data_IF_017042306940
#
_entry.id   IF_017042306940
#
_cell.length_a   1.000
_cell.length_b   1.000
_cell.length_c   1.000
_cell.angle_alpha   90.00
_cell.angle_beta   90.00
_cell.angle_gamma   90.00
#
_symmetry.space_group_name_H-M   'P 1'
#
loop_
_entity.id
_entity.type
_entity.pdbx_description
1 polymer ?
#
# COMPACT_ATOMS: atom_id res chain seq x y z
N UNK A 1 -14.68 -26.41 32.81
CA UNK A 1 -14.05 -24.99 32.46
C UNK A 1 -12.85 -26.08 30.91
N UNK A 2 -13.25 -25.51 29.98
CA UNK A 2 -12.65 -26.00 28.66
C UNK A 2 -10.93 -26.16 28.76
N UNK A 3 -10.55 -27.02 28.64
CA UNK A 3 -8.97 -26.60 28.39
C UNK A 3 -8.82 -25.75 27.26
N UNK A 4 -8.46 -24.57 27.00
CA UNK A 4 -7.98 -24.03 25.84
C UNK A 4 -6.81 -25.04 25.01
N UNK A 5 -7.18 -25.03 24.60
CA UNK A 5 -6.21 -26.02 23.28
C UNK A 5 -5.18 -25.40 22.97
N UNK A 6 -3.75 -24.85 23.47
CA UNK A 6 -3.02 -23.92 22.87
C UNK A 6 -3.21 -24.32 21.59
N UNK A 7 -3.01 -23.13 20.92
CA UNK A 7 -2.35 -23.30 19.88
C UNK A 7 -0.75 -22.98 19.77
N UNK A 8 -0.22 -24.01 18.51
CA UNK A 8 0.92 -24.53 18.61
C UNK A 8 1.80 -23.58 18.10
N UNK A 9 1.23 -22.71 17.10
CA UNK A 9 1.75 -22.02 15.83
C UNK A 9 2.57 -20.75 16.73
N UNK A 10 3.72 -20.99 16.19
CA UNK A 10 4.81 -19.62 16.87
C UNK A 10 4.75 -18.48 15.40
N UNK A 11 4.53 -17.51 15.62
CA UNK A 11 4.92 -16.33 14.88
C UNK A 11 5.98 -15.33 14.93
N UNK A 12 7.01 -15.51 14.24
CA UNK A 12 8.08 -14.93 14.16
C UNK A 12 8.12 -13.66 13.79
N UNK A 13 8.50 -12.40 13.92
CA UNK A 13 8.66 -10.93 13.54
C UNK A 13 10.74 -10.53 13.30
N UNK A 14 10.60 -10.43 12.49
CA UNK A 14 12.00 -9.90 12.37
C UNK A 14 12.27 -8.01 11.80
N UNK A 15 13.03 -7.98 12.13
CA UNK A 15 13.83 -6.27 12.11
C UNK A 15 13.37 -6.26 10.79
N UNK A 16 12.99 -5.19 9.99
CA UNK A 16 12.72 -4.61 9.08
C UNK A 16 14.22 -3.86 8.47
N UNK A 17 14.82 -4.04 7.62
CA UNK A 17 16.79 -3.51 7.23
C UNK A 17 16.43 -2.71 5.90
N UNK A 18 15.24 -2.23 5.32
CA UNK A 18 15.19 -2.01 3.84
C UNK A 18 15.63 -0.88 4.73
N UNK A 19 16.60 0.25 3.92
CA UNK A 19 16.49 2.03 4.25
C UNK A 19 15.56 2.80 4.23
N UNK A 20 14.63 2.47 3.53
CA UNK A 20 12.87 3.18 3.75
C UNK A 20 11.77 2.68 4.17
N UNK A 21 12.50 1.55 5.08
CA UNK A 21 11.11 0.65 6.05
C UNK A 21 11.18 1.40 7.71
N UNK A 22 9.76 1.72 8.01
CA UNK A 22 9.90 1.45 9.40
C UNK A 22 8.76 0.96 10.36
N UNK A 23 7.69 0.59 9.73
CA UNK A 23 7.01 -0.77 9.70
C UNK A 23 7.57 -1.52 10.48
N UNK A 24 6.22 -2.43 11.04
CA UNK A 24 6.73 -3.76 11.47
C UNK A 24 5.46 -4.71 11.51
N UNK A 25 5.79 -6.25 11.20
CA UNK A 25 4.66 -7.08 10.79
C UNK A 25 3.90 -6.80 11.83
N UNK A 26 4.03 -6.89 13.38
CA UNK A 26 3.62 -7.28 14.84
C UNK A 26 3.26 -5.77 15.52
N UNK A 27 2.71 -5.10 15.89
CA UNK A 27 2.49 -4.60 17.48
C UNK A 27 2.13 -5.36 18.21
N UNK A 28 2.23 -4.69 19.24
CA UNK A 28 2.11 -4.96 21.00
C UNK A 28 0.22 -5.58 21.24
N UNK A 29 -0.52 -4.55 20.61
CA UNK A 29 -1.65 -5.09 20.65
C UNK A 29 -1.90 -6.01 19.85
N UNK A 30 -1.60 -6.57 18.93
CA UNK A 30 -1.79 -7.28 18.20
C UNK A 30 -1.00 -8.68 18.32
N UNK A 31 -0.10 -8.87 19.50
CA UNK A 31 0.30 -10.26 20.12
C UNK A 31 -0.20 -10.45 21.10
N UNK A 32 -0.80 -9.34 22.19
CA UNK A 32 -1.85 -9.73 22.98
C UNK A 32 -3.51 -10.39 22.46
N UNK A 33 -3.70 -9.85 21.24
CA UNK A 33 -4.88 -10.72 20.42
C UNK A 33 -4.27 -11.83 19.70
N UNK A 34 -3.65 -11.99 19.47
CA UNK A 34 -2.55 -13.77 18.64
C UNK A 34 -3.10 -14.53 20.29
N UNK A 35 -2.14 -14.09 20.74
CA UNK A 35 -1.80 -14.97 22.22
C UNK A 35 -3.12 -15.56 22.78
N UNK A 36 -4.29 -14.43 22.80
CA UNK A 36 -5.86 -14.98 22.94
C UNK A 36 -6.50 -16.09 22.31
N UNK A 37 -5.70 -16.31 21.00
CA UNK A 37 -6.07 -17.41 20.33
C UNK A 37 -5.36 -18.78 20.38
N UNK A 38 -4.25 -18.37 20.66
CA UNK A 38 -3.12 -19.30 21.41
C UNK A 38 -1.83 -19.34 20.46
N UNK A 39 -1.75 -18.40 19.77
CA UNK A 39 -0.35 -17.66 18.54
C UNK A 39 0.67 -17.82 19.87
N UNK A 40 1.98 -17.86 19.83
CA UNK A 40 3.14 -17.51 21.03
C UNK A 40 3.86 -16.70 19.24
N UNK A 41 4.03 -15.60 19.95
CA UNK A 41 4.95 -14.53 19.29
C UNK A 41 6.53 -14.71 19.65
N UNK A 42 7.09 -14.30 18.29
CA UNK A 42 8.85 -14.31 19.07
C UNK A 42 8.70 -13.09 18.03
N UNK A 43 9.71 -12.17 18.82
CA UNK A 43 9.70 -10.53 18.12
C UNK A 43 11.40 -10.46 18.15
N UNK A 44 12.35 -10.05 17.20
CA UNK A 44 13.58 -10.10 17.22
C UNK A 44 13.77 -8.48 18.00
N UNK A 45 14.94 -8.50 19.00
CA UNK A 45 15.21 -7.56 19.81
C UNK A 45 15.38 -6.52 18.66
N UNK A 46 14.38 -5.41 19.03
CA UNK A 46 14.65 -3.60 18.07
C UNK A 46 13.89 -3.96 16.89
N UNK A 47 13.24 -4.71 16.71
CA UNK A 47 11.83 -5.02 15.73
C UNK A 47 11.31 -3.90 15.13
N UNK A 48 10.54 -3.61 16.38
CA UNK A 48 9.46 -2.52 16.18
C UNK A 48 10.08 -0.88 16.50
N UNK A 49 11.04 -0.34 16.77
CA UNK A 49 11.80 1.08 17.63
C UNK A 49 11.61 1.67 16.41
N UNK A 50 11.23 1.20 15.22
CA UNK A 50 11.72 2.71 14.20
C UNK A 50 9.72 2.69 13.80
N UNK A 51 9.14 1.91 14.40
CA UNK A 51 7.50 1.89 14.96
C UNK A 51 6.88 2.81 16.27
N UNK A 52 8.28 3.29 17.00
CA UNK A 52 7.75 3.64 18.18
C UNK A 52 7.32 2.39 19.09
N UNK A 53 7.69 1.49 19.42
CA UNK A 53 7.15 0.50 19.85
C UNK A 53 8.86 -0.56 20.02
N UNK A 54 8.75 -0.60 21.66
CA UNK A 54 10.24 -0.87 22.84
C UNK A 54 10.23 -2.39 22.92
N UNK A 55 11.34 -3.11 22.67
CA UNK A 55 10.78 -4.77 22.99
C UNK A 55 10.03 -4.78 24.58
N UNK A 56 10.27 -4.09 25.57
CA UNK A 56 9.71 -4.16 26.95
C UNK A 56 7.92 -3.90 26.34
N UNK A 57 7.72 -3.10 25.89
CA UNK A 57 6.06 -3.14 25.33
C UNK A 57 5.56 -4.49 24.94
N UNK A 58 6.49 -5.55 23.74
CA UNK A 58 6.47 -6.72 23.39
C UNK A 58 6.07 -7.32 24.11
N UNK A 59 7.26 -7.44 25.28
CA UNK A 59 7.33 -8.67 26.45
C UNK A 59 6.05 -8.51 27.43
N UNK A 60 5.92 -7.27 27.43
CA UNK A 60 4.02 -6.82 28.46
C UNK A 60 3.30 -7.42 27.57
N UNK A 61 3.11 -7.22 26.25
CA UNK A 61 2.10 -7.39 25.53
C UNK A 61 1.88 -9.42 25.50
N UNK A 62 3.30 -9.79 26.21
CA UNK A 62 3.42 -11.38 26.16
C UNK A 62 3.88 -12.49 25.29
N UNK A 63 4.91 -11.52 24.09
CA UNK A 63 5.76 -12.37 23.13
C UNK A 63 6.79 -12.57 23.78
N UNK A 64 7.92 -13.21 23.29
CA UNK A 64 9.12 -13.31 23.91
C UNK A 64 10.09 -12.70 22.62
N UNK A 65 11.07 -11.85 23.47
CA UNK A 65 11.62 -10.16 22.22
C UNK A 65 13.03 -11.77 22.48
N UNK A 66 13.72 -11.90 21.32
CA UNK A 66 14.95 -12.94 21.28
C UNK A 66 15.48 -12.49 19.93
N UNK A 67 17.11 -12.87 20.04
CA UNK A 67 17.68 -12.79 18.85
C UNK A 67 17.22 -12.96 17.26
N UNK A 68 17.75 -12.51 15.97
CA UNK A 68 16.95 -12.86 14.57
C UNK A 68 17.13 -14.49 14.28
N UNK A 69 18.47 -14.98 15.24
CA UNK A 69 18.75 -16.24 15.20
C UNK A 69 17.67 -17.51 15.51
N UNK A 70 17.52 -16.76 16.63
CA UNK A 70 16.03 -17.46 17.49
C UNK A 70 15.03 -17.54 16.53
N UNK A 71 14.57 -16.20 16.32
CA UNK A 71 13.21 -15.95 15.47
C UNK A 71 13.29 -16.96 14.58
N UNK A 72 14.62 -16.98 13.70
CA UNK A 72 14.49 -18.15 12.73
C UNK A 72 14.25 -18.82 12.99
N UNK A 73 15.22 -19.61 13.63
CA UNK A 73 15.01 -21.19 14.36
C UNK A 73 13.87 -21.80 14.68
N UNK A 74 12.97 -21.06 15.36
CA UNK A 74 11.64 -21.24 16.12
C UNK A 74 10.51 -20.96 15.54
N UNK A 75 10.36 -19.71 14.79
CA UNK A 75 9.38 -19.78 13.94
C UNK A 75 8.24 -20.64 12.92
N UNK A 76 7.29 -21.31 13.48
CA UNK A 76 6.46 -22.16 12.04
C UNK A 76 5.86 -20.70 11.04
N UNK A 77 5.82 -19.46 11.50
CA UNK A 77 5.00 -18.56 10.63
C UNK A 77 6.32 -17.12 10.86
N UNK A 78 6.60 -16.98 9.79
CA UNK A 78 6.97 -15.52 9.32
C UNK A 78 6.49 -14.28 8.51
N UNK A 79 6.31 -13.17 9.52
CA UNK A 79 5.17 -11.89 9.05
C UNK A 79 6.48 -10.98 8.12
N UNK A 80 6.33 -10.32 7.20
CA UNK A 80 7.07 -9.52 6.41
C UNK A 80 6.02 -8.39 5.97
N UNK A 81 7.29 -7.06 5.73
CA UNK A 81 6.71 -5.74 5.64
C UNK A 81 7.20 -5.90 4.20
N UNK A 82 8.58 -5.74 3.91
CA UNK A 82 8.92 -6.00 2.54
C UNK A 82 9.84 -7.72 2.44
N UNK A 83 9.15 -8.04 1.52
CA UNK A 83 9.39 -9.48 1.44
C UNK A 83 11.37 -9.78 1.62
N UNK A 84 11.26 -11.09 2.25
CA UNK A 84 12.81 -11.57 2.84
C UNK A 84 13.96 -11.41 1.65
N UNK A 85 14.79 -11.71 2.10
CA UNK A 85 15.80 -12.22 0.91
C UNK A 85 16.60 -13.00 0.58
N UNK A 86 16.74 -13.16 -0.45
CA UNK A 86 17.39 -14.84 -0.88
C UNK A 86 18.05 -15.24 -0.16
N UNK A 87 19.21 -14.67 0.56
CA UNK A 87 19.94 -15.16 1.83
C UNK A 87 19.11 -15.56 2.83
N UNK A 88 18.20 -14.77 3.45
CA UNK A 88 16.84 -15.22 4.73
C UNK A 88 16.24 -16.48 4.09
N UNK A 89 15.78 -16.15 2.85
CA UNK A 89 15.20 -17.67 2.25
C UNK A 89 15.76 -19.06 2.97
N UNK A 90 17.00 -19.07 2.49
CA UNK A 90 17.99 -20.16 3.14
C UNK A 90 18.31 -20.40 4.07
N UNK A 91 17.92 -19.31 4.94
CA UNK A 91 18.30 -19.89 6.57
C UNK A 91 16.93 -20.12 7.63
N UNK A 92 16.19 -19.96 6.72
CA UNK A 92 14.90 -20.32 7.42
C UNK A 92 14.53 -21.78 7.42
N UNK A 93 13.78 -22.84 8.14
CA UNK A 93 13.89 -23.79 8.31
C UNK A 93 12.53 -24.16 7.60
N UNK A 94 12.60 -25.46 6.68
CA UNK A 94 11.57 -26.04 5.61
C UNK A 94 10.33 -26.36 6.31
N UNK A 95 9.55 -26.21 5.26
CA UNK A 95 7.99 -26.06 6.01
C UNK A 95 7.43 -24.34 6.87
N UNK A 96 8.35 -23.75 7.25
CA UNK A 96 7.73 -22.19 7.98
C UNK A 96 7.35 -21.38 6.55
N UNK A 97 5.93 -20.63 7.07
CA UNK A 97 5.46 -20.16 6.09
C UNK A 97 5.76 -18.51 6.57
N UNK A 98 6.07 -17.94 5.33
CA UNK A 98 6.04 -16.38 5.05
C UNK A 98 4.68 -15.70 4.49
N UNK A 99 4.43 -14.58 5.16
CA UNK A 99 3.12 -14.04 5.11
C UNK A 99 3.51 -12.40 4.86
N UNK A 100 3.43 -11.74 3.54
CA UNK A 100 3.63 -10.51 3.44
C UNK A 100 3.28 -10.26 1.99
N UNK A 101 4.08 -8.90 1.33
CA UNK A 101 3.98 -8.46 -0.36
C UNK A 101 5.04 -9.03 -0.57
N UNK A 102 5.07 -10.35 -1.63
CA UNK A 102 6.00 -11.19 -2.27
C UNK A 102 6.74 -10.72 -3.49
N UNK A 103 5.75 -10.03 -3.89
CA UNK A 103 5.96 -9.15 -5.98
C UNK A 103 5.74 -10.78 -6.37
N UNK A 104 5.19 -11.39 -6.36
CA UNK A 104 4.03 -12.67 -6.85
C UNK A 104 3.85 -12.59 -8.00
N UNK A 105 3.10 -11.03 -8.55
CA UNK A 105 2.69 -10.70 -9.87
C UNK A 105 4.18 -10.32 -10.89
N UNK A 106 5.07 -10.22 -10.47
CA UNK A 106 6.33 -9.71 -11.17
C UNK A 106 7.45 -10.83 -10.95
N UNK A 107 7.51 -11.33 -10.06
CA UNK A 107 8.88 -12.00 -9.65
C UNK A 107 8.52 -13.60 -10.04
N UNK A 108 8.39 -14.36 -10.99
CA UNK A 108 7.74 -15.67 -10.72
C UNK A 108 9.32 -16.48 -10.32
N UNK A 109 10.34 -16.14 -10.40
CA UNK A 109 12.08 -16.88 -9.96
C UNK A 109 12.22 -16.35 -8.71
N UNK A 110 11.16 -15.63 -7.99
CA UNK A 110 11.57 -15.60 -6.37
C UNK A 110 10.35 -16.21 -5.98
N UNK A 111 9.34 -16.54 -5.56
CA UNK A 111 8.17 -17.39 -6.29
C UNK A 111 8.77 -18.84 -5.92
N UNK A 112 9.49 -19.03 -7.40
CA UNK A 112 10.12 -20.59 -7.30
C UNK A 112 11.25 -20.66 -6.45
N UNK A 113 12.68 -19.33 -5.93
CA UNK A 113 13.15 -19.65 -4.53
C UNK A 113 12.28 -19.91 -3.56
N UNK A 114 11.13 -19.51 -2.77
CA UNK A 114 10.71 -19.95 -2.02
C UNK A 114 10.47 -21.52 -1.89
N UNK A 115 9.85 -21.61 -3.10
CA UNK A 115 9.42 -23.30 -3.38
C UNK A 115 10.49 -23.86 -3.26
N UNK A 116 11.79 -23.59 -3.83
CA UNK A 116 13.02 -24.45 -3.59
C UNK A 116 13.70 -24.51 -2.23
N UNK A 117 13.31 -23.36 -1.28
CA UNK A 117 13.57 -23.43 0.15
C UNK A 117 13.29 -24.62 0.72
N UNK A 118 11.53 -24.75 0.37
CA UNK A 118 10.95 -25.79 1.14
C UNK A 118 9.90 -24.72 1.92
N UNK A 119 10.11 -23.67 1.58
CA UNK A 119 8.76 -22.92 2.49
C UNK A 119 7.57 -22.93 1.52
N UNK A 120 6.67 -22.24 2.38
CA UNK A 120 5.61 -22.04 2.11
C UNK A 120 4.73 -20.27 1.85
N UNK A 121 4.86 -20.03 0.62
CA UNK A 121 4.45 -18.40 0.31
C UNK A 121 3.37 -18.26 0.19
N UNK A 122 2.73 -17.03 1.18
CA UNK A 122 1.09 -16.57 1.44
C UNK A 122 1.58 -15.22 0.67
N UNK A 123 1.28 -14.66 -0.19
CA UNK A 123 1.36 -13.35 -0.85
C UNK A 123 0.08 -12.91 -0.39
N UNK A 124 0.11 -11.79 0.25
CA UNK A 124 -1.06 -10.53 0.64
C UNK A 124 -1.51 -10.00 -0.39
N UNK A 125 -0.74 -9.95 -1.58
CA UNK A 125 -1.27 -9.14 -2.86
C UNK A 125 -2.28 -9.76 -3.87
N UNK A 126 -2.10 -11.65 -3.23
CA UNK A 126 -3.09 -12.17 -4.13
C UNK A 126 -4.47 -12.32 -3.52
N UNK A 127 -4.69 -11.67 -2.69
CA UNK A 127 -6.39 -11.38 -1.60
C UNK A 127 -7.10 -11.25 -2.52
N UNK A 128 -8.22 -11.93 -3.07
CA UNK A 128 -9.42 -11.81 -3.59
C UNK A 128 -10.15 -10.70 -2.79
N UNK A 129 -10.61 -9.66 -3.25
CA UNK A 129 -10.96 -8.04 -2.55
C UNK A 129 -12.77 -8.61 -2.82
N UNK A 130 -12.90 -9.06 -3.70
CA UNK A 130 -14.74 -9.63 -3.97
C UNK A 130 -14.91 -10.42 -3.38
N UNK A 131 -14.58 -10.63 -1.79
CA UNK A 131 -14.91 -11.67 -0.91
C UNK A 131 -15.25 -10.67 0.47
N UNK A 132 -16.43 -10.95 1.02
CA UNK A 132 -16.56 -10.26 1.97
C UNK A 132 -15.65 -10.39 3.35
N UNK A 133 -15.41 -12.09 3.39
CA UNK A 133 -14.48 -12.39 4.94
C UNK A 133 -13.14 -12.10 4.41
N UNK A 134 -12.39 -11.19 3.05
CA UNK A 134 -11.12 -11.06 3.29
C UNK A 134 -10.76 -9.48 3.31
N UNK A 135 -12.13 -8.80 3.36
CA UNK A 135 -11.58 -6.94 3.88
C UNK A 135 -10.92 -7.07 4.86
N UNK A 136 -10.53 -7.46 5.84
CA UNK A 136 -9.58 -7.39 7.15
C UNK A 136 -8.57 -7.94 6.91
N UNK A 137 -8.18 -8.65 5.66
CA UNK A 137 -6.82 -9.18 5.28
C UNK A 137 -6.39 -7.56 4.53
N UNK A 138 -7.07 -7.29 3.76
CA UNK A 138 -6.50 -6.56 2.53
C UNK A 138 -5.31 -5.56 3.11
N UNK A 139 -4.17 -5.64 3.01
CA UNK A 139 -2.79 -4.97 3.64
C UNK A 139 -3.09 -3.41 2.55
N UNK A 140 -3.29 -3.55 1.24
CA UNK A 140 -3.02 -2.77 0.25
C UNK A 140 -4.17 -1.64 0.52
N UNK A 141 -5.37 -2.31 0.71
CA UNK A 141 -6.38 -0.54 0.88
C UNK A 141 -5.81 0.02 2.60
N UNK A 142 -5.62 -0.85 3.59
CA UNK A 142 -5.08 -0.10 4.43
C UNK A 142 -3.78 0.56 4.48
N UNK A 143 -2.65 -0.06 3.60
CA UNK A 143 -1.53 0.89 3.25
C UNK A 143 -1.64 1.76 2.42
N UNK A 144 -2.56 1.78 1.41
CA UNK A 144 -2.74 3.24 0.81
C UNK A 144 -3.69 3.82 0.94
N UNK A 145 -4.62 4.13 1.90
CA UNK A 145 -5.26 5.05 2.95
C UNK A 145 -3.96 5.68 3.78
N UNK A 146 -3.00 5.19 4.57
CA UNK A 146 -1.87 5.92 5.27
C UNK A 146 -1.26 6.79 4.37
N UNK A 147 -0.87 6.16 3.04
CA UNK A 147 -0.14 7.06 1.45
C UNK A 147 -0.90 7.86 1.68
N UNK A 148 -2.32 8.19 1.36
CA UNK A 148 -2.96 9.14 0.63
C UNK A 148 -2.89 10.33 1.81
N UNK A 149 -3.29 10.01 3.32
CA UNK A 149 -2.94 11.27 4.05
C UNK A 149 -1.39 11.56 3.51
N UNK A 150 -0.79 10.65 4.22
CA UNK A 150 0.86 11.28 4.45
C UNK A 150 1.41 12.11 2.48
N UNK A 151 0.17 11.48 1.65
CA UNK A 151 0.91 12.50 0.39
C UNK A 151 0.19 13.62 0.46
N UNK A 152 -0.69 14.25 0.90
CA UNK A 152 -1.82 15.52 1.49
C UNK A 152 -0.83 16.16 2.49
N UNK A 153 0.10 15.68 3.17
CA UNK A 153 0.99 16.49 4.41
C UNK A 153 2.54 16.62 3.92
N UNK A 154 2.48 15.85 2.95
CA UNK A 154 4.18 16.20 2.14
C UNK A 154 3.61 17.43 0.78
N UNK A 155 2.40 17.19 0.16
CA UNK A 155 2.63 18.33 -0.85
C UNK A 155 2.21 19.78 0.33
N UNK A 156 1.55 19.63 0.99
CA UNK A 156 1.01 20.66 2.24
C UNK A 156 2.79 21.57 2.79
N UNK A 157 3.99 20.63 3.39
CA UNK A 157 4.99 20.99 3.83
C UNK A 157 6.07 21.30 2.46
N UNK A 158 5.59 21.14 1.19
CA UNK A 158 6.49 21.57 0.40
C UNK A 158 5.89 22.57 -0.31
N UNK A 159 4.55 22.84 -0.48
CA UNK A 159 3.97 24.04 -0.63
C UNK A 159 4.12 25.42 -0.02
N UNK A 160 4.82 26.47 -0.76
CA UNK A 160 4.90 27.49 -0.40
C UNK A 160 4.13 28.41 0.02
N UNK A 161 2.85 28.27 0.13
CA UNK A 161 1.38 29.00 0.98
C UNK A 161 0.96 28.21 1.52
N UNK A 162 -0.43 29.06 2.44
CA UNK A 162 -1.54 28.35 3.03
C UNK A 162 -2.51 27.16 1.83
N UNK A 163 -3.02 26.27 2.55
CA UNK A 163 -3.78 25.59 2.30
C UNK A 163 -5.24 26.42 2.31
N UNK A 164 -5.25 26.54 3.19
CA UNK A 164 -6.99 27.21 3.47
C UNK A 164 -6.76 28.84 2.56
N UNK A 165 -8.00 29.09 3.26
CA UNK A 165 -8.56 30.68 2.90
C UNK A 165 -7.65 31.30 4.15
N UNK A 166 -6.84 32.66 4.09
CA UNK A 166 -6.90 33.05 5.13
C UNK A 166 -7.61 34.55 4.89
N UNK A 167 -7.94 35.55 5.80
CA UNK A 167 -8.29 36.72 5.91
C UNK A 167 -7.32 37.26 7.45
N UNK A 168 -6.75 38.30 6.86
CA UNK A 168 -5.77 38.92 7.64
C UNK A 168 -5.60 40.67 7.69
N UNK A 169 -5.03 41.00 8.72
CA UNK A 169 -4.74 42.16 8.41
C UNK A 169 -3.52 42.62 7.05
N UNK A 170 -3.41 42.18 6.68
CA UNK A 170 -2.32 42.34 5.51
C UNK A 170 -3.36 41.86 3.94
N UNK A 171 -4.88 41.61 4.53
CA UNK A 171 -5.20 41.45 3.18
C UNK A 171 -5.86 39.75 2.65
N UNK A 172 -6.27 39.22 2.23
CA UNK A 172 -6.75 37.75 2.06
C UNK A 172 -5.76 36.85 1.09
N UNK A 173 -5.84 35.93 1.92
CA UNK A 173 -4.70 34.35 1.09
C UNK A 173 -6.00 34.00 0.37
N UNK A 174 -5.79 33.50 -0.70
CA UNK A 174 -6.09 32.76 -1.56
C UNK A 174 -6.51 31.08 -1.36
N UNK A 175 -7.33 30.07 -0.92
CA UNK A 175 -6.89 28.99 -0.44
C UNK A 175 -6.41 28.20 -1.73
N UNK A 176 -5.15 27.43 -1.63
CA UNK A 176 -4.76 26.34 -2.35
C UNK A 176 -5.40 25.47 -3.85
N UNK A 177 -5.58 25.43 -4.53
CA UNK A 177 -5.76 24.36 -5.39
C UNK A 177 -5.19 23.30 -5.52
N UNK A 178 -5.75 22.51 -5.00
CA UNK A 178 -5.25 20.27 -5.40
C UNK A 178 -6.09 19.89 -6.19
N UNK A 179 -5.27 19.13 -7.30
CA UNK A 179 -5.50 18.24 -8.30
C UNK A 179 -5.36 17.05 -7.24
N UNK A 180 -6.06 16.04 -7.41
CA UNK A 180 -5.91 14.60 -6.96
C UNK A 180 -6.22 13.51 -8.63
N UNK A 181 -5.22 13.20 -8.93
CA UNK A 181 -5.12 11.98 -10.09
C UNK A 181 -5.52 10.93 -9.72
N UNK A 182 -5.99 10.03 -9.74
CA UNK A 182 -6.51 8.66 -9.29
C UNK A 182 -7.44 9.06 -7.96
N UNK A 183 -8.81 8.37 -8.16
CA UNK A 183 -9.33 8.39 -6.89
C UNK A 183 -9.94 7.11 -6.49
N UNK A 184 -8.95 6.31 -6.19
CA UNK A 184 -8.70 4.98 -5.75
C UNK A 184 -8.46 5.03 -3.60
N UNK A 185 -8.11 4.10 -3.00
CA UNK A 185 -8.59 4.77 -1.78
C UNK A 185 -7.64 5.39 -1.94
N UNK A 186 -6.22 5.78 -2.19
CA UNK A 186 -5.01 6.22 -1.58
C UNK A 186 -5.77 7.66 -2.19
N UNK A 187 -6.10 7.83 -3.19
CA UNK A 187 -6.89 9.44 -3.76
C UNK A 187 -7.73 9.91 -2.82
N UNK A 188 -8.69 9.12 -2.41
CA UNK A 188 -9.42 9.40 -1.70
C UNK A 188 -9.13 9.74 -0.59
N UNK A 189 -8.00 9.13 0.02
CA UNK A 189 -7.62 9.75 1.79
C UNK A 189 -6.73 10.99 1.33
N UNK A 190 -6.20 11.28 0.29
CA UNK A 190 -5.49 12.58 -0.14
C UNK A 190 -6.54 13.99 -0.54
N UNK A 191 -8.00 13.38 -1.14
CA UNK A 191 -8.80 14.72 -1.07
C UNK A 191 -9.39 14.33 0.29
N UNK A 192 -9.89 13.79 0.76
CA UNK A 192 -9.83 14.19 2.59
C UNK A 192 -8.81 15.09 3.62
N UNK A 193 -8.08 14.46 3.19
CA UNK A 193 -6.94 15.23 4.05
C UNK A 193 -6.71 16.37 3.32
N UNK A 194 -6.45 16.68 2.38
CA UNK A 194 -6.32 18.42 1.55
C UNK A 194 -7.69 19.14 1.30
N UNK A 195 -8.83 18.63 1.78
CA UNK A 195 -10.33 19.19 1.99
C UNK A 195 -10.05 19.52 3.76
N UNK A 196 -9.68 18.60 4.60
CA UNK A 196 -9.51 19.11 6.31
C UNK A 196 -8.54 20.63 6.26
N UNK A 197 -7.78 20.61 5.73
CA UNK A 197 -6.41 21.12 5.31
C UNK A 197 -6.89 22.31 4.89
N UNK A 198 -8.06 22.55 4.14
CA UNK A 198 -8.57 23.82 3.71
C UNK A 198 -8.49 23.87 2.39
N UNK A 199 -8.00 23.34 1.49
CA UNK A 199 -7.60 23.09 -0.15
C UNK A 199 -9.13 23.32 -0.82
N UNK A 200 -8.80 23.70 -1.49
CA UNK A 200 -10.02 23.57 -2.92
C UNK A 200 -9.82 22.45 -3.68
N UNK A 201 -10.33 21.16 -3.41
CA UNK A 201 -9.76 19.90 -3.91
C UNK A 201 -10.96 19.50 -5.38
N UNK A 202 -9.66 19.16 -6.07
CA UNK A 202 -10.29 18.92 -7.10
C UNK A 202 -9.54 17.32 -7.85
N UNK A 203 -10.37 16.36 -8.42
CA UNK A 203 -10.13 15.23 -8.33
C UNK A 203 -10.34 14.52 -9.52
N UNK A 204 -9.74 13.48 -10.21
CA UNK A 204 -10.05 13.21 -11.53
C UNK A 204 -9.66 11.41 -11.40
N UNK A 205 -10.53 10.50 -12.55
CA UNK A 205 -10.56 9.25 -12.22
C UNK A 205 -11.40 8.78 -13.65
N UNK A 206 -10.50 7.56 -14.09
CA UNK A 206 -10.97 6.91 -15.48
C UNK A 206 -12.21 6.25 -15.22
N UNK A 207 -12.66 5.64 -13.83
CA UNK A 207 -13.45 4.55 -13.59
C UNK A 207 -14.91 6.02 -13.42
N UNK A 208 -16.50 6.07 -13.80
CA UNK A 208 -17.39 7.02 -13.98
C UNK A 208 -17.86 6.55 -12.34
N UNK A 209 -17.49 5.48 -11.64
CA UNK A 209 -18.37 5.14 -10.32
C UNK A 209 -17.51 6.35 -9.29
N UNK A 210 -16.02 6.48 -9.38
CA UNK A 210 -15.50 7.51 -8.78
C UNK A 210 -16.10 9.08 -9.02
N UNK A 211 -16.86 9.42 -9.33
CA UNK A 211 -17.20 10.78 -9.27
C UNK A 211 -17.68 11.16 -8.00
N UNK A 212 -19.21 9.78 -7.87
CA UNK A 212 -19.99 10.01 -6.52
C UNK A 212 -18.87 10.02 -5.41
N UNK A 213 -17.57 9.04 -5.54
CA UNK A 213 -16.85 9.19 -4.08
C UNK A 213 -16.61 10.39 -3.77
N UNK A 214 -15.67 11.07 -5.11
CA UNK A 214 -15.24 12.51 -4.94
C UNK A 214 -16.05 13.58 -4.37
N UNK A 215 -17.21 13.19 -5.19
CA UNK A 215 -18.06 14.38 -4.93
C UNK A 215 -18.79 14.34 -3.05
N UNK A 216 -19.11 13.09 -2.73
CA UNK A 216 -19.08 12.73 -1.07
C UNK A 216 -18.06 12.63 -0.15
N UNK A 217 -17.06 13.21 -0.55
CA UNK A 217 -15.99 14.05 0.25
C UNK A 217 -15.90 15.27 0.30
N UNK A 218 -16.83 16.21 -0.60
CA UNK A 218 -17.11 17.75 -1.01
C UNK A 218 -15.92 18.16 -1.79
N UNK A 219 -15.19 17.19 -2.73
CA UNK A 219 -14.70 17.87 -3.74
C UNK A 219 -15.13 18.04 -5.22
N UNK A 220 -14.70 18.65 -5.94
CA UNK A 220 -14.71 18.47 -7.64
C UNK A 220 -14.39 17.50 -8.33
N UNK A 221 -15.51 16.92 -9.38
CA UNK A 221 -14.87 15.76 -9.93
C UNK A 221 -14.13 16.65 -11.53
N UNK A 222 -13.15 16.68 -11.74
CA UNK A 222 -12.78 17.24 -12.75
C UNK A 222 -13.34 16.88 -14.51
N UNK A 223 -13.74 17.86 -15.02
CA UNK A 223 -14.55 17.67 -16.06
C UNK A 223 -13.45 18.16 -17.14
N UNK A 224 -12.96 17.10 -18.13
CA UNK A 224 -12.55 17.14 -19.14
C UNK A 224 -13.02 17.80 -20.52
N UNK A 225 -14.17 18.14 -20.28
CA UNK A 225 -15.14 18.65 -21.83
C UNK A 225 -15.03 17.49 -22.61
N UNK A 226 -15.09 16.53 -22.19
CA UNK A 226 -15.07 14.82 -23.48
C UNK A 226 -15.79 14.19 -23.17
N UNK A 227 -16.68 13.74 -23.92
CA UNK A 227 -17.89 12.67 -23.79
C UNK A 227 -17.45 11.15 -24.42
N UNK A 228 -17.19 10.57 -23.51
CA UNK A 228 -16.70 9.07 -23.54
C UNK A 228 -17.66 7.94 -23.64
N UNK A 229 -18.75 8.47 -22.71
CA UNK A 229 -20.04 7.56 -22.73
C UNK A 229 -21.18 6.80 -23.32
N UNK A 230 -20.21 6.76 -24.61
CA UNK A 230 -21.02 5.51 -25.90
C UNK A 230 -20.49 4.61 -25.58
N UNK A 231 -19.38 3.89 -24.79
CA UNK A 231 -19.40 2.87 -24.11
C UNK A 231 -19.63 2.48 -22.88
N UNK A 232 -19.70 1.81 -22.25
CA UNK A 232 -19.62 1.28 -20.80
C UNK A 232 -19.37 -0.45 -21.19
N UNK A 233 -18.31 -0.27 -20.65
CA UNK A 233 -17.78 -1.72 -19.85
C UNK A 233 -18.54 -2.36 -19.08
N UNK A 234 -18.46 -3.81 -18.92
CA UNK A 234 -19.08 -5.17 -18.13
C UNK A 234 -18.09 -4.57 -17.00
N UNK A 235 -19.19 -4.36 -15.59
CA UNK A 235 -18.82 -5.26 -14.40
C UNK A 235 -17.72 -3.75 -13.80
N UNK A 236 -18.29 -2.45 -14.15
CA UNK A 236 -17.67 -1.35 -13.71
C UNK A 236 -16.55 -1.00 -13.93
N UNK A 237 -15.56 -1.71 -14.84
CA UNK A 237 -14.64 -0.83 -15.23
C UNK A 237 -14.52 -0.03 -16.54
N UNK A 238 -14.33 1.07 -16.96
CA UNK A 238 -14.33 1.74 -17.76
C UNK A 238 -13.89 0.97 -19.29
N UNK A 239 -14.59 1.46 -19.96
CA UNK A 239 -14.54 0.56 -21.58
C UNK A 239 -12.96 1.10 -21.75
N UNK A 240 -11.94 0.49 -22.38
CA UNK A 240 -10.76 0.40 -22.88
C UNK A 240 -10.69 1.50 -23.94
N UNK A 241 -10.29 2.86 -23.78
CA UNK A 241 -10.06 4.03 -24.57
C UNK A 241 -8.90 3.44 -25.46
N UNK A 242 -9.87 3.95 -27.01
CA UNK A 242 -8.66 4.03 -27.73
C UNK A 242 -7.41 4.73 -27.83
N UNK A 243 -6.08 4.33 -28.54
CA UNK A 243 -5.07 5.40 -28.80
C UNK A 243 -5.37 6.99 -29.04
N UNK A 244 -6.18 7.18 -29.42
CA UNK A 244 -6.65 8.64 -29.82
C UNK A 244 -7.39 9.20 -28.66
N UNK A 245 -8.42 8.31 -27.96
CA UNK A 245 -9.08 9.11 -27.02
C UNK A 245 -8.28 8.95 -25.78
N UNK A 246 -7.60 8.44 -25.45
CA UNK A 246 -6.65 8.41 -24.33
C UNK A 246 -5.55 9.34 -24.60
N UNK A 247 -5.04 10.01 -25.74
CA UNK A 247 -4.13 11.31 -26.33
C UNK A 247 -4.96 12.42 -25.83
N UNK A 248 -6.56 12.51 -26.30
CA UNK A 248 -7.14 13.72 -26.25
C UNK A 248 -7.49 13.48 -24.71
N UNK A 249 -7.78 12.32 -24.20
CA UNK A 249 -7.99 12.51 -22.59
C UNK A 249 -6.89 13.39 -21.50
N UNK A 250 -5.73 12.97 -22.02
CA UNK A 250 -4.12 13.47 -21.70
C UNK A 250 -3.95 14.78 -21.71
N UNK A 251 -4.40 15.32 -23.02
CA UNK A 251 -4.02 16.26 -23.33
C UNK A 251 -5.18 17.39 -22.38
N UNK A 252 -6.18 17.10 -22.73
CA UNK A 252 -7.09 17.98 -21.42
C UNK A 252 -6.45 17.54 -19.96
N UNK A 253 -6.39 16.58 -19.57
CA UNK A 253 -5.65 16.42 -17.97
C UNK A 253 -4.76 17.48 -18.00
N UNK A 254 -3.54 17.28 -18.99
CA UNK A 254 -2.64 18.13 -18.73
C UNK A 254 -3.31 19.71 -19.27
N UNK A 255 -3.93 20.21 -20.07
CA UNK A 255 -4.42 21.76 -20.25
C UNK A 255 -4.91 22.23 -18.55
N UNK A 256 -6.05 21.09 -17.86
CA UNK A 256 -6.41 21.93 -16.71
C UNK A 256 -5.51 21.54 -15.83
N UNK A 257 -4.69 21.16 -15.36
CA UNK A 257 -3.72 20.64 -14.64
C UNK A 257 -2.83 22.36 -14.34
N UNK A 258 -2.89 23.27 -15.28
CA UNK A 258 -2.16 24.39 -15.43
C UNK A 258 -2.66 25.47 -14.51
N UNK A 259 -4.60 25.33 -13.87
CA UNK A 259 -5.18 26.01 -13.28
C UNK A 259 -4.95 25.12 -11.34
N UNK A 260 -3.87 24.55 -11.05
CA UNK A 260 -3.76 23.93 -9.75
C UNK A 260 -2.27 24.60 -8.87
N UNK A 261 -2.00 24.61 -8.09
CA UNK A 261 -0.98 25.10 -7.18
C UNK A 261 -0.39 23.54 -6.66
N UNK A 262 -1.10 22.56 -6.32
CA UNK A 262 -0.38 21.27 -6.17
C UNK A 262 -1.29 19.74 -6.82
N UNK A 263 -0.22 18.86 -7.35
CA UNK A 263 -1.12 17.82 -7.89
C UNK A 263 -0.59 16.50 -7.20
N UNK A 264 -1.28 16.03 -6.82
CA UNK A 264 -1.09 14.66 -6.04
C UNK A 264 -1.45 13.27 -7.04
N UNK A 265 -0.77 12.54 -7.62
CA UNK A 265 -0.82 11.17 -8.32
C UNK A 265 -0.66 10.13 -7.63
N UNK A 266 -2.15 8.95 -7.85
CA UNK A 266 -1.80 7.66 -6.87
C UNK A 266 -1.99 6.13 -7.61
N UNK A 267 -1.95 6.61 -9.22
CA UNK A 267 -2.46 5.58 -9.93
C UNK A 267 -1.31 4.04 -9.62
N UNK A 268 -1.25 3.01 -9.21
CA UNK A 268 -0.60 2.20 -9.07
C UNK A 268 -1.24 0.75 -9.29
N UNK A 269 -0.97 0.22 -10.85
CA UNK A 269 -1.21 -1.11 -11.01
C UNK A 269 -0.37 -2.43 -10.88
N UNK A 270 -0.45 -3.42 -9.83
CA UNK A 270 -0.17 -3.90 -9.60
C UNK A 270 0.70 -5.41 -10.31
N UNK A 271 2.17 -4.87 -10.34
CA UNK A 271 2.84 -5.39 -11.37
C UNK A 271 3.25 -4.91 -12.55
N UNK A 272 3.03 -4.01 -13.19
CA UNK A 272 2.65 -3.31 -14.23
C UNK A 272 3.54 -1.87 -13.96
N UNK A 273 3.85 -1.50 -15.26
CA UNK A 273 4.60 0.81 -15.10
C UNK A 273 3.26 0.88 -14.75
N UNK A 274 3.65 2.10 -13.74
CA UNK A 274 2.45 3.18 -13.30
C UNK A 274 2.60 3.49 -14.39
N UNK A 275 0.97 4.11 -15.14
CA UNK A 275 0.05 4.70 -15.88
C UNK A 275 1.00 6.30 -15.73
N UNK A 276 0.94 6.56 -17.28
CA UNK A 276 1.30 8.05 -16.94
C UNK A 276 0.19 9.11 -17.12
N UNK A 277 -0.03 9.74 -16.01
CA UNK A 277 -1.40 10.70 -16.05
C UNK A 277 -0.67 12.31 -15.94
N UNK A 278 0.12 12.42 -15.84
CA UNK A 278 0.41 14.11 -16.05
C UNK A 278 1.84 14.18 -17.22
N UNK A 279 1.91 14.51 -18.29
CA UNK A 279 2.98 14.38 -19.32
C UNK A 279 4.28 15.09 -19.06
N UNK A 280 5.04 15.38 -19.24
CA UNK A 280 6.14 16.22 -19.36
C UNK A 280 5.71 17.78 -19.82
N UNK A 281 5.04 18.02 -20.21
CA UNK A 281 4.15 19.15 -21.25
C UNK A 281 3.09 19.47 -20.21
N UNK A 282 2.31 18.97 -19.46
CA UNK A 282 1.18 19.25 -18.64
C UNK A 282 2.26 19.90 -16.78
N UNK A 283 3.34 18.94 -16.84
CA UNK A 283 4.54 19.71 -15.60
C UNK A 283 4.79 21.34 -15.99
N UNK A 284 4.84 21.38 -17.24
CA UNK A 284 5.75 22.42 -17.59
C UNK A 284 4.41 23.24 -17.92
N UNK A 285 3.23 23.28 -17.93
CA UNK A 285 2.07 24.28 -17.73
C UNK A 285 2.08 24.70 -16.98
N UNK A 286 2.35 24.21 -15.46
CA UNK A 286 2.07 24.42 -13.91
C UNK A 286 3.14 25.93 -13.75
N UNK A 287 2.38 26.36 -12.78
CA UNK A 287 3.03 27.50 -12.34
C UNK A 287 4.18 27.61 -11.42
N UNK A 288 5.29 28.47 -11.52
CA UNK A 288 6.24 28.57 -10.56
C UNK A 288 5.96 28.51 -9.22
N UNK A 289 6.58 27.03 -8.49
CA UNK A 289 6.26 26.79 -7.13
C UNK A 289 5.11 25.91 -6.90
N UNK A 290 4.12 25.77 -8.40
CA UNK A 290 3.82 24.32 -8.10
C UNK A 290 4.25 23.14 -7.45
N UNK A 291 3.76 22.17 -6.53
CA UNK A 291 4.00 20.90 -5.90
C UNK A 291 3.35 19.60 -6.45
N UNK A 292 4.32 18.98 -6.89
CA UNK A 292 3.86 17.56 -7.22
C UNK A 292 4.06 16.49 -6.67
N UNK A 293 3.25 15.60 -5.76
CA UNK A 293 3.28 14.64 -5.22
C UNK A 293 3.18 13.44 -5.95
N UNK A 294 4.23 12.43 -6.52
CA UNK A 294 4.21 11.01 -7.23
C UNK A 294 4.29 10.40 -5.96
N UNK A 295 3.25 9.45 -6.07
CA UNK A 295 2.78 8.27 -5.07
C UNK A 295 3.39 7.16 -5.26
N UNK A 296 3.20 6.82 -7.10
CA UNK A 296 4.15 5.69 -7.91
C UNK A 296 5.20 5.92 -8.70
N UNK A 297 6.08 6.81 -8.19
CA UNK A 297 7.44 6.98 -8.30
C UNK A 297 8.18 5.89 -8.19
N UNK A 298 9.13 5.25 -8.89
CA UNK A 298 9.80 4.14 -8.73
C UNK A 298 11.16 4.03 -9.78
N UNK A 299 11.67 2.95 -9.64
CA UNK A 299 12.86 2.74 -11.02
C UNK A 299 11.79 2.60 -12.36
N UNK A 300 10.80 2.03 -12.02
CA UNK A 300 10.08 1.85 -14.11
C UNK A 300 9.30 3.00 -14.13
N UNK A 301 9.45 4.72 -13.39
CA UNK A 301 9.32 5.60 -13.14
C UNK A 301 7.93 5.75 -12.91
N UNK A 302 6.98 6.92 -12.69
CA UNK A 302 6.23 7.20 -12.05
C UNK A 302 4.85 7.59 -12.73
N UNK A 303 3.87 8.31 -11.89
CA UNK A 303 2.49 9.07 -12.74
C UNK A 303 2.79 10.05 -13.11
N UNK A 304 3.69 10.65 -13.25
CA UNK A 304 3.97 12.07 -13.92
C UNK A 304 5.56 11.85 -14.59
N UNK A 305 5.31 11.82 -15.82
CA UNK A 305 6.48 11.88 -17.16
C UNK A 305 8.07 12.45 -16.46
N UNK A 306 8.92 11.97 -16.11
CA UNK A 306 10.01 11.96 -15.71
C UNK A 306 10.32 12.00 -14.30
N UNK A 307 9.55 11.79 -13.19
CA UNK A 307 9.24 11.63 -12.14
C UNK A 307 10.35 10.36 -11.66
N UNK A 308 11.01 10.40 -10.58
CA UNK A 308 12.00 9.71 -9.97
C UNK A 308 11.64 9.63 -8.54
N UNK A 309 12.37 8.58 -7.26
CA UNK A 309 12.49 8.70 -6.52
C UNK A 309 13.10 9.86 -5.71
N UNK A 310 12.44 10.44 -4.52
CA UNK A 310 13.27 11.50 -4.06
C UNK A 310 12.45 12.91 -4.94
N UNK A 311 13.30 14.12 -4.36
CA UNK A 311 12.69 15.63 -4.78
C UNK A 311 13.16 16.00 -5.80
N UNK A 312 13.12 16.93 -6.97
CA UNK A 312 13.17 17.57 -8.40
C UNK A 312 12.68 18.62 -8.16
N UNK A 313 13.36 19.89 -8.84
CA UNK A 313 12.80 20.85 -9.33
C UNK A 313 13.01 21.22 -10.67
N UNK A 314 11.81 21.44 -10.89
CA UNK A 314 12.67 21.52 -13.12
C UNK A 314 13.09 23.22 -12.93
N UNK A 315 13.01 23.32 -14.34
CA UNK A 315 13.84 24.36 -15.08
C UNK A 315 12.60 25.42 -14.74
N UNK A 316 11.34 25.43 -15.23
CA UNK A 316 10.29 25.77 -14.45
C UNK A 316 9.84 26.48 -13.03
N UNK A 317 10.18 25.83 -12.28
CA UNK A 317 10.69 25.83 -10.78
C UNK A 317 9.23 25.35 -10.42
N UNK A 318 8.65 23.96 -10.75
CA UNK A 318 7.94 23.42 -10.32
C UNK A 318 8.57 22.02 -9.40
N UNK A 319 8.24 21.61 -7.91
CA UNK A 319 8.62 20.61 -7.48
C UNK A 319 7.97 19.55 -7.92
N UNK A 320 8.82 18.23 -8.03
CA UNK A 320 8.19 16.99 -8.37
C UNK A 320 8.92 16.16 -6.86
N UNK A 321 7.75 15.75 -6.66
CA UNK A 321 8.28 14.74 -4.84
C UNK A 321 7.87 13.50 -5.04
N UNK A 322 9.04 12.44 -5.77
CA UNK A 322 8.66 10.91 -5.68
C UNK A 322 8.74 10.34 -4.01
N UNK A 323 7.64 9.51 -4.25
CA UNK A 323 7.51 9.19 -2.35
C UNK A 323 6.70 7.73 -2.52
N UNK A 324 7.29 6.69 -3.52
CA UNK A 324 6.80 5.68 -2.76
C UNK A 324 6.04 5.08 -1.75
N UNK A 325 7.13 5.34 -0.96
CA UNK A 325 7.37 4.46 0.31
C UNK A 325 6.70 5.34 1.82
N UNK A 326 5.47 6.13 1.43
CA UNK A 326 5.09 7.17 2.06
C UNK A 326 4.57 6.59 3.59
N UNK A 327 3.76 5.26 3.35
CA UNK A 327 3.45 4.50 4.63
C UNK A 327 4.37 3.99 5.66
N UNK A 328 5.31 4.02 5.14
CA UNK A 328 6.56 3.93 6.22
C UNK A 328 7.06 5.48 7.18
N UNK A 329 6.36 6.70 5.93
CA UNK A 329 6.54 7.91 7.34
C UNK A 329 5.33 7.86 8.15
N UNK A 330 4.51 6.75 8.44
CA UNK A 330 3.28 6.96 9.43
C UNK A 330 3.69 5.76 9.80
N UNK A 331 4.72 5.41 10.39
CA UNK A 331 5.21 4.18 11.03
C UNK A 331 4.22 3.50 12.02
N UNK A 332 3.91 4.17 12.96
CA UNK A 332 2.74 3.83 14.22
C UNK A 332 1.84 2.81 13.55
N UNK A 333 0.61 3.92 12.96
CA UNK A 333 -0.59 3.79 12.38
C UNK A 333 -0.75 2.49 11.26
N UNK A 334 0.67 2.97 10.10
CA UNK A 334 0.69 1.95 9.36
C UNK A 334 0.67 0.18 9.62
N UNK A 335 1.66 0.01 10.36
CA UNK A 335 1.68 -1.14 11.40
C UNK A 335 1.23 -1.45 12.04
N UNK A 336 0.02 -1.05 13.03
CA UNK A 336 -0.63 -1.53 13.61
C UNK A 336 -2.00 -1.63 12.55
N UNK A 337 -2.36 -1.11 11.77
CA UNK A 337 -3.20 -1.75 10.06
C UNK A 337 -2.25 -2.73 9.65
N UNK A 338 -1.44 -2.66 9.12
CA UNK A 338 -0.39 -3.93 8.55
C UNK A 338 -0.67 -5.13 9.71
N UNK A 339 -0.16 -5.09 11.21
CA UNK A 339 -0.50 -6.11 11.76
C UNK A 339 -1.63 -6.79 12.04
N UNK A 340 -2.82 -6.15 11.55
CA UNK A 340 -4.09 -6.61 11.79
C UNK A 340 -3.99 -7.60 10.90
N UNK A 341 -3.91 -7.00 9.40
CA UNK A 341 -4.28 -7.65 7.69
C UNK A 341 -3.41 -8.62 8.52
N UNK A 342 -1.98 -8.83 8.65
CA UNK A 342 -1.31 -9.80 8.62
C UNK A 342 -1.63 -11.21 9.72
N UNK A 343 -2.51 -10.64 10.64
CA UNK A 343 -2.70 -11.30 11.90
C UNK A 343 -3.74 -11.97 11.47
N UNK A 344 -5.16 -11.27 10.76
CA UNK A 344 -6.40 -11.79 10.18
C UNK A 344 -5.79 -13.27 8.74
N UNK A 345 -4.55 -12.85 8.16
CA UNK A 345 -4.23 -13.29 7.28
C UNK A 345 -3.58 -14.73 7.95
N UNK A 346 -3.03 -14.87 8.77
CA UNK A 346 -2.88 -15.83 9.64
C UNK A 346 -4.14 -16.74 10.15
N UNK A 347 -4.99 -15.76 11.36
CA UNK A 347 -5.74 -16.93 11.80
C UNK A 347 -6.66 -17.23 10.75
N UNK A 348 -7.03 -16.89 9.45
CA UNK A 348 -7.41 -17.52 8.44
C UNK A 348 -6.74 -19.50 8.09
N UNK A 349 -5.60 -19.24 8.24
CA UNK A 349 -4.29 -20.67 7.93
C UNK A 349 -4.67 -21.18 9.13
N UNK A 350 -4.97 -21.09 10.44
CA UNK A 350 -5.15 -21.65 11.84
C UNK A 350 -5.96 -22.31 11.45
N UNK A 351 -6.02 -24.18 11.30
CA UNK A 351 -7.42 -24.61 11.70
C UNK A 351 -6.91 -25.92 12.75
N UNK A 352 -7.39 -25.90 13.83
CA UNK A 352 -7.21 -26.87 15.13
C UNK A 352 -5.95 -26.52 15.55
N UNK A 353 -5.55 -25.25 16.10
CA UNK A 353 -4.34 -24.82 16.41
C UNK A 353 -2.88 -25.35 15.70
N UNK A 354 -2.80 -25.68 14.16
CA UNK A 354 -2.44 -25.55 13.36
C UNK A 354 -2.30 -24.63 12.09
N UNK A 355 -1.15 -24.63 11.34
CA UNK A 355 -1.55 -24.17 10.09
C UNK A 355 -2.11 -25.36 9.22
N UNK A 356 -2.85 -24.73 8.08
CA UNK A 356 -3.07 -25.57 7.29
C UNK A 356 -3.29 -25.35 6.27
N UNK A 357 -3.18 -26.13 4.83
CA UNK A 357 -4.23 -25.40 3.36
C UNK A 357 -5.03 -26.08 3.12
N UNK A 358 -5.80 -25.58 2.15
CA UNK A 358 -7.07 -26.50 1.96
C UNK A 358 -7.39 -25.31 0.28
N UNK A 359 -6.64 -26.16 -0.78
CA UNK A 359 -6.88 -25.60 -1.94
C UNK A 359 -8.20 -25.46 -3.00
N UNK A 360 -9.13 -25.86 -1.75
CA UNK A 360 -10.81 -26.20 -2.41
C UNK A 360 -11.26 -24.87 -1.46
N UNK A 361 -10.46 -23.86 -1.12
CA UNK A 361 -10.95 -22.66 -0.48
C UNK A 361 -10.11 -21.69 -1.11
N UNK A 362 -11.40 -20.84 -1.96
CA UNK A 362 -10.83 -19.50 -2.57
C UNK A 362 -9.67 -19.03 -2.36
N UNK A 363 -9.45 -18.53 -0.81
CA UNK A 363 -8.81 -17.92 -0.15
C UNK A 363 -7.12 -18.53 -0.10
N UNK A 364 -7.59 -19.87 0.13
CA UNK A 364 -5.90 -20.73 0.28
C UNK A 364 -5.39 -20.60 -1.26
N UNK A 365 -6.54 -21.11 -2.34
CA UNK A 365 -5.85 -20.99 -3.79
C UNK A 365 -5.14 -19.84 -4.26
N UNK A 366 -5.85 -18.52 -4.19
CA UNK A 366 -5.64 -17.34 -4.23
C UNK A 366 -4.25 -17.24 -4.09
N UNK A 367 -4.13 -17.15 -2.43
CA UNK A 367 -3.17 -16.68 -1.52
C UNK A 367 -1.58 -17.44 -1.62
N UNK A 368 -1.77 -18.62 -1.80
CA UNK A 368 -0.82 -19.40 -1.74
C UNK A 368 0.04 -19.93 -2.64
N UNK A 369 1.03 -19.11 -2.96
CA UNK A 369 2.12 -19.29 -4.17
C UNK A 369 2.98 -19.82 -4.49
N UNK A 370 3.18 -20.59 -3.43
CA UNK A 370 4.61 -21.39 -2.89
C UNK A 370 4.47 -22.54 -1.65
N UNK A 371 4.70 -23.83 -2.40
CA UNK A 371 4.71 -24.36 -0.97
C UNK A 371 3.17 -25.60 -0.86
N UNK A 372 2.66 -25.51 -1.77
CA UNK A 372 0.96 -25.88 -2.27
C UNK A 372 0.72 -27.67 -2.01
N UNK A 373 2.52 -28.36 -1.37
CA UNK A 373 2.00 -29.96 -1.22
C UNK A 373 2.13 -30.44 -2.85
N UNK A 374 1.87 -31.90 -2.89
CA UNK A 374 1.96 -32.56 -3.82
C UNK A 374 0.48 -32.76 -4.41
N UNK A 375 -0.19 -32.50 -3.92
CA UNK A 375 -1.50 -32.57 -5.09
C UNK A 375 -1.95 -31.49 -5.70
N UNK A 376 -0.82 -30.07 -5.57
CA UNK A 376 -1.41 -28.61 -6.76
C UNK A 376 -0.91 -29.67 -8.23
N UNK A 377 0.08 -30.53 -8.21
CA UNK A 377 0.99 -30.89 -9.35
C UNK A 377 0.55 -31.52 -10.43
N UNK A 378 -0.99 -32.23 -10.00
CA UNK A 378 -2.03 -33.22 -10.43
C UNK A 378 -2.93 -32.40 -11.43
N UNK A 379 -3.44 -30.69 -11.54
CA UNK A 379 -4.50 -29.89 -12.15
C UNK A 379 -3.25 -29.29 -12.94
N UNK A 380 -1.97 -29.35 -13.37
CA UNK A 380 -1.19 -29.13 -14.36
C UNK A 380 -0.63 -30.02 -15.27
N UNK A 381 -1.32 -30.97 -15.40
CA UNK A 381 -0.92 -31.32 -16.48
C UNK A 381 -1.68 -32.05 -17.92
#
# INVERSE_FOLDING_TARGET
MAETAEATVVFGVLNETSEHESRVALTPDIVTRLRKSGVNCLIESGAGVASHYVDEDYSKAGAQVVSADEVIARADVLGFVDRPSSALLGRVKQGTWIIGMLGSFTDADYVTAIEKAGLVGVAMEKLPRQLSSAQSMDEMTSQNSVMGYKAAIVAANAYGSFLPMMTTAAGTIRPAKVLILGAGIAGLQAIGTAKRLGAVVTAYDVRPASKGEVESLGAKFLDLGLDFSKGQGEGGYARALSAEEQAQQQAAVDQKAAGFDIVITTAKVPGRKPPVLLTKAGVAGLHRGAVIVDCAASDLGGNVEGSTVGTQVTENGVTIIGVPYLSSGVSTTASNLLSRNVADVLAHFVRDGKLAIDLNEELDNAMVVAGRGEEAKKEGE
#
